data_IF_661888419934
#
_entry.id   IF_661888419934
#
_cell.length_a   1.000
_cell.length_b   1.000
_cell.length_c   1.000
_cell.angle_alpha   90.00
_cell.angle_beta   90.00
_cell.angle_gamma   90.00
#
_symmetry.space_group_name_H-M   'P 1'
#
loop_
_entity.id
_entity.type
_entity.pdbx_description
1 polymer ?
#
# COMPACT_ATOMS: atom_id res chain seq x y z
N UNK A 1 -10.18 -6.01 -55.75
CA UNK A 1 -9.42 -4.85 -55.68
C UNK A 1 -8.59 -4.74 -54.29
N UNK A 2 -7.42 -5.27 -54.44
CA UNK A 2 -6.73 -4.80 -53.30
C UNK A 2 -5.81 -3.40 -53.07
N UNK A 3 -6.95 -2.29 -52.07
CA UNK A 3 -6.46 -1.16 -52.46
C UNK A 3 -4.50 -1.54 -51.95
N UNK A 4 -3.43 -0.88 -52.25
CA UNK A 4 -2.64 -0.72 -52.09
C UNK A 4 -2.41 0.48 -51.28
N UNK A 5 -2.54 0.22 -49.73
CA UNK A 5 -2.00 1.42 -48.66
C UNK A 5 -0.62 1.58 -49.42
N UNK A 6 -0.75 3.30 -49.14
CA UNK A 6 0.41 4.26 -49.71
C UNK A 6 2.05 4.25 -48.73
N UNK A 7 2.45 4.16 -49.12
CA UNK A 7 3.73 4.19 -47.88
C UNK A 7 3.72 4.99 -47.15
N UNK A 8 2.97 5.85 -46.93
CA UNK A 8 2.85 7.01 -46.13
C UNK A 8 1.12 6.40 -45.10
N UNK A 9 0.65 5.75 -45.33
CA UNK A 9 -0.45 4.77 -44.36
C UNK A 9 0.43 3.56 -43.77
N UNK A 10 1.10 3.13 -44.63
CA UNK A 10 2.02 2.26 -43.43
C UNK A 10 3.13 2.45 -42.61
N UNK A 11 3.47 3.83 -43.10
CA UNK A 11 4.60 4.91 -41.81
C UNK A 11 3.58 5.43 -40.75
N UNK A 12 2.57 5.80 -41.25
CA UNK A 12 1.40 6.33 -40.13
C UNK A 12 1.08 5.51 -39.26
N UNK A 13 0.77 3.59 -39.93
CA UNK A 13 0.08 3.04 -38.80
C UNK A 13 1.30 2.60 -37.78
N UNK A 14 2.51 2.25 -38.75
CA UNK A 14 3.82 1.44 -37.67
C UNK A 14 4.17 2.87 -36.40
N UNK A 15 4.27 4.05 -36.94
CA UNK A 15 4.14 5.57 -35.81
C UNK A 15 3.39 5.72 -34.81
N UNK A 16 2.09 5.30 -35.12
CA UNK A 16 1.45 4.75 -34.63
C UNK A 16 0.80 3.84 -33.46
N UNK A 17 1.19 2.68 -33.96
CA UNK A 17 1.61 1.84 -33.00
C UNK A 17 2.35 1.95 -31.90
N UNK A 18 3.71 2.06 -32.20
CA UNK A 18 4.69 2.64 -31.61
C UNK A 18 4.06 3.87 -30.32
N UNK A 19 3.70 4.59 -30.92
CA UNK A 19 3.31 5.12 -30.04
C UNK A 19 2.12 5.28 -28.70
N UNK A 20 1.33 4.20 -29.16
CA UNK A 20 0.67 3.18 -28.01
C UNK A 20 1.26 2.79 -27.17
N UNK A 21 1.85 1.72 -27.84
CA UNK A 21 3.22 0.54 -26.84
C UNK A 21 3.70 1.62 -26.00
N UNK A 22 4.75 2.75 -26.29
CA UNK A 22 4.82 3.41 -25.83
C UNK A 22 4.55 3.92 -24.59
N UNK A 23 3.24 4.58 -24.93
CA UNK A 23 2.58 5.59 -24.18
C UNK A 23 1.38 4.05 -22.72
N UNK A 24 1.51 2.83 -23.40
CA UNK A 24 1.52 1.84 -22.40
C UNK A 24 2.24 1.69 -21.74
N UNK A 25 3.55 0.94 -22.00
CA UNK A 25 4.49 0.83 -21.17
C UNK A 25 4.54 2.21 -20.04
N UNK A 26 4.86 3.30 -20.76
CA UNK A 26 5.11 4.05 -19.49
C UNK A 26 4.01 4.49 -18.73
N UNK A 27 2.74 4.38 -19.11
CA UNK A 27 1.56 3.95 -18.17
C UNK A 27 1.93 3.29 -17.17
N UNK A 28 2.24 2.09 -17.51
CA UNK A 28 2.34 0.93 -16.64
C UNK A 28 2.91 0.80 -15.33
N UNK A 29 4.52 1.57 -16.25
CA UNK A 29 6.04 1.69 -15.20
C UNK A 29 5.43 3.12 -14.23
N UNK A 30 4.40 4.35 -14.33
CA UNK A 30 4.64 4.83 -13.96
C UNK A 30 3.31 4.73 -12.55
N UNK A 31 2.40 3.71 -13.39
CA UNK A 31 1.23 3.28 -11.91
C UNK A 31 2.22 2.65 -10.73
N UNK A 32 2.87 1.50 -11.67
CA UNK A 32 3.69 0.95 -10.42
C UNK A 32 4.56 1.68 -9.55
N UNK A 33 5.17 2.40 -10.11
CA UNK A 33 5.90 3.31 -9.63
C UNK A 33 5.49 4.27 -8.59
N UNK A 34 3.98 4.74 -9.01
CA UNK A 34 3.28 5.29 -7.76
C UNK A 34 2.56 4.83 -6.64
N UNK A 35 2.14 3.90 -7.24
CA UNK A 35 1.51 2.50 -6.11
C UNK A 35 2.88 2.18 -5.32
N UNK A 36 3.99 2.04 -5.49
CA UNK A 36 5.02 1.60 -4.52
C UNK A 36 5.64 2.68 -4.08
N UNK A 37 5.22 3.43 -4.00
CA UNK A 37 5.51 5.04 -3.29
C UNK A 37 4.70 5.44 -2.25
N UNK A 38 3.24 5.30 -2.39
CA UNK A 38 1.76 5.32 -1.80
C UNK A 38 2.39 4.36 -0.83
N UNK A 39 2.35 2.75 -1.31
CA UNK A 39 2.46 1.92 -0.10
C UNK A 39 3.69 1.97 0.94
N UNK A 40 4.68 2.50 0.55
CA UNK A 40 5.58 3.25 1.17
C UNK A 40 5.67 3.95 2.52
N UNK A 41 4.74 5.23 2.06
CA UNK A 41 4.48 6.14 2.70
C UNK A 41 3.64 5.92 3.87
N UNK A 42 2.92 4.73 3.02
CA UNK A 42 1.85 4.32 4.27
C UNK A 42 2.49 3.22 5.77
N UNK A 43 3.58 2.59 4.96
CA UNK A 43 4.12 1.73 5.68
C UNK A 43 5.02 2.49 6.82
N UNK A 44 5.39 4.10 6.06
CA UNK A 44 6.33 4.73 7.31
C UNK A 44 5.32 5.07 8.38
N UNK A 45 4.36 4.73 8.19
CA UNK A 45 3.58 6.22 9.15
C UNK A 45 3.12 4.67 10.20
N UNK A 46 2.88 3.37 9.55
CA UNK A 46 2.63 2.45 10.42
C UNK A 46 3.80 1.99 11.64
N UNK A 47 5.13 2.08 10.91
CA UNK A 47 6.47 2.11 11.33
C UNK A 47 6.26 2.74 12.58
N UNK A 48 6.22 4.21 12.40
CA UNK A 48 6.60 4.94 13.74
C UNK A 48 5.47 4.72 14.63
N UNK A 49 4.01 4.14 14.23
CA UNK A 49 3.02 3.80 15.35
C UNK A 49 3.40 2.13 16.11
N UNK A 50 4.18 1.47 15.19
CA UNK A 50 4.77 0.18 15.75
C UNK A 50 6.31 0.42 17.03
N UNK A 51 6.83 1.17 16.37
CA UNK A 51 8.34 1.83 17.22
C UNK A 51 7.80 2.89 18.68
N UNK A 52 6.59 3.65 18.72
CA UNK A 52 5.98 3.76 19.82
C UNK A 52 5.41 3.05 20.87
N UNK A 53 4.91 1.96 19.75
CA UNK A 53 4.35 1.00 20.78
C UNK A 53 5.41 0.05 21.51
N UNK A 54 6.55 -0.04 20.69
CA UNK A 54 7.64 -1.11 21.20
C UNK A 54 8.54 -0.31 22.16
N UNK A 55 8.54 1.26 22.31
CA UNK A 55 9.30 1.97 23.24
C UNK A 55 8.40 2.01 24.30
N UNK A 56 7.18 1.65 24.05
CA UNK A 56 6.19 1.80 25.85
C UNK A 56 6.45 0.57 26.37
N UNK A 57 6.44 -0.49 25.15
CA UNK A 57 6.78 -2.38 26.02
C UNK A 57 7.74 -2.27 26.60
N UNK A 58 8.63 -1.45 26.41
CA UNK A 58 10.38 -1.73 26.52
C UNK A 58 10.66 -0.86 28.09
N UNK A 59 9.73 -0.09 28.77
CA UNK A 59 9.77 0.81 29.45
C UNK A 59 9.53 0.16 31.16
N UNK A 60 9.99 -0.44 31.72
CA UNK A 60 9.67 -1.22 32.96
C UNK A 60 9.00 -1.18 33.89
N UNK A 61 8.65 0.66 34.13
CA UNK A 61 8.44 1.28 35.41
C UNK A 61 7.21 1.57 35.23
N UNK A 62 6.54 0.98 34.45
CA UNK A 62 4.65 1.15 34.33
C UNK A 62 3.73 0.87 34.95
N UNK A 63 2.83 1.36 35.62
CA UNK A 63 1.59 0.44 36.28
C UNK A 63 1.14 -0.04 36.01
N UNK A 64 0.32 -1.80 35.57
CA UNK A 64 0.02 -2.31 34.65
C UNK A 64 -1.73 -2.05 34.17
N UNK A 65 -1.45 -0.69 34.98
CA UNK A 65 -3.11 -0.72 34.69
C UNK A 65 -2.50 0.86 34.40
N UNK A 66 -1.90 1.38 33.39
CA UNK A 66 -1.93 2.47 32.37
C UNK A 66 -2.43 2.27 30.75
N UNK A 67 -3.31 2.73 30.83
CA UNK A 67 -3.94 2.68 29.94
C UNK A 67 -3.06 3.48 28.84
N UNK A 68 -2.73 2.55 27.53
CA UNK A 68 -1.76 3.16 26.81
C UNK A 68 -2.51 4.40 26.46
N UNK A 69 -1.82 5.79 26.94
CA UNK A 69 -1.91 6.83 25.79
C UNK A 69 -2.18 6.68 24.44
N UNK A 70 -3.10 7.30 24.17
CA UNK A 70 -3.75 7.48 22.67
C UNK A 70 -2.28 7.26 22.05
N UNK A 71 -2.21 6.85 20.87
CA UNK A 71 -1.12 6.88 20.14
C UNK A 71 -0.90 7.84 19.42
N UNK A 72 -1.75 9.04 19.72
CA UNK A 72 -1.99 10.61 19.01
C UNK A 72 -3.39 10.17 17.88
N UNK A 73 -3.60 9.23 17.51
CA UNK A 73 -4.49 8.71 16.52
C UNK A 73 -5.69 8.37 16.95
N UNK A 74 -6.69 9.18 16.92
CA UNK A 74 -8.19 8.74 16.92
C UNK A 74 -9.13 7.48 16.97
N UNK A 75 -8.41 7.60 15.75
CA UNK A 75 -8.75 5.97 14.70
C UNK A 75 -8.44 4.43 15.95
N UNK A 76 -7.55 4.70 16.26
CA UNK A 76 -7.40 3.82 17.38
C UNK A 76 -8.11 3.18 18.18
N UNK A 77 -9.52 4.50 18.75
CA UNK A 77 -9.71 4.21 19.98
C UNK A 77 -11.47 3.81 19.42
N UNK A 78 -11.88 4.56 17.92
CA UNK A 78 -13.05 4.31 17.04
C UNK A 78 -13.28 2.54 16.86
N UNK A 79 -13.90 1.84 17.47
CA UNK A 79 -14.26 0.74 17.30
C UNK A 79 -14.42 0.31 15.43
N UNK A 80 -14.10 -1.10 15.04
CA UNK A 80 -13.69 -1.04 13.87
C UNK A 80 -13.88 -0.26 12.67
N UNK A 81 -12.70 0.84 13.26
CA UNK A 81 -12.36 1.95 12.26
C UNK A 81 -11.37 1.73 11.50
N UNK A 82 -10.86 0.29 11.08
CA UNK A 82 -9.57 -0.07 9.92
C UNK A 82 -8.58 0.09 11.07
N UNK A 83 -8.29 1.12 11.81
CA UNK A 83 -6.70 1.40 12.32
C UNK A 83 -6.48 0.25 13.57
N UNK A 84 -6.05 -0.15 13.71
CA UNK A 84 -5.29 -1.84 14.76
C UNK A 84 -4.59 -1.51 15.43
N UNK A 85 -4.02 -1.78 16.64
CA UNK A 85 -2.79 -2.07 17.00
C UNK A 85 -3.05 -3.62 18.54
N UNK A 86 -1.85 -4.35 17.89
CA UNK A 86 -1.90 -5.76 18.97
C UNK A 86 -0.48 -5.40 19.15
N UNK A 87 -0.34 -6.03 20.45
CA UNK A 87 0.52 -6.17 21.76
C UNK A 87 -0.32 -7.90 22.11
N UNK A 88 1.10 -9.10 21.54
CA UNK A 88 1.11 -10.40 22.09
C UNK A 88 2.42 -10.69 22.74
N UNK A 89 2.07 -10.96 24.17
CA UNK A 89 2.96 -11.80 24.88
C UNK A 89 3.63 -13.33 24.60
N UNK A 90 4.40 -13.74 23.75
CA UNK A 90 4.55 -14.88 23.44
C UNK A 90 5.25 -15.82 24.49
N UNK A 91 5.85 -15.95 25.24
CA UNK A 91 6.90 -16.49 26.39
C UNK A 91 6.23 -17.24 27.58
N UNK A 92 4.50 -17.06 27.18
CA UNK A 92 3.65 -17.75 28.57
C UNK A 92 3.11 -18.35 27.96
N UNK A 93 2.08 -19.33 28.88
CA UNK A 93 1.64 -20.49 28.22
C UNK A 93 0.27 -20.15 27.90
N UNK A 94 -0.07 -19.27 28.66
CA UNK A 94 -1.11 -18.14 27.71
C UNK A 94 -0.77 -17.03 27.44
N UNK A 95 -0.82 -16.22 25.74
CA UNK A 95 -0.06 -15.59 25.57
C UNK A 95 -1.44 -14.20 25.93
N UNK A 96 -0.68 -13.35 26.59
CA UNK A 96 -1.33 -12.20 27.14
C UNK A 96 -1.47 -11.45 25.50
N UNK A 97 -2.52 -10.63 25.63
CA UNK A 97 -3.10 -9.56 24.34
C UNK A 97 -3.40 -8.66 24.84
N UNK A 98 -2.81 -7.50 24.41
CA UNK A 98 -2.73 -6.19 24.99
C UNK A 98 -3.41 -5.68 23.23
N UNK A 99 -4.23 -5.09 22.80
CA UNK A 99 -4.96 -4.02 21.48
C UNK A 99 -5.68 -2.81 22.05
N UNK A 100 -5.79 -2.39 20.92
CA UNK A 100 -6.55 -0.85 20.43
C UNK A 100 -8.13 -0.93 21.03
N UNK A 101 -8.89 0.06 21.14
CA UNK A 101 -10.03 0.13 21.20
C UNK A 101 -10.83 -0.77 20.31
N UNK A 102 -10.51 0.31 19.36
CA UNK A 102 -10.50 -0.10 17.75
C UNK A 102 -10.62 -1.80 17.54
N UNK A 103 -10.14 -2.90 18.13
CA UNK A 103 -10.16 -4.11 17.42
C UNK A 103 -11.58 -4.75 18.35
N UNK A 104 -11.66 -4.41 19.49
CA UNK A 104 -12.95 -4.73 19.80
C UNK A 104 -12.60 -5.65 20.61
N UNK A 105 -13.30 -6.98 20.43
CA UNK A 105 -13.33 -8.61 20.39
C UNK A 105 -12.69 -9.41 19.78
N UNK A 106 -11.88 -8.56 18.48
CA UNK A 106 -11.20 -9.30 17.76
C UNK A 106 -9.59 -9.28 17.93
N UNK A 107 -8.81 -10.45 17.05
CA UNK A 107 -7.34 -10.49 17.14
C UNK A 107 -7.09 -10.18 15.70
N UNK A 108 -5.68 -9.25 15.27
CA UNK A 108 -5.03 -9.11 14.40
C UNK A 108 -4.17 -10.90 14.15
N UNK A 109 -4.63 -11.38 12.59
CA UNK A 109 -3.65 -12.50 12.08
C UNK A 109 -2.36 -11.99 12.59
N UNK A 110 -1.54 -13.34 12.65
CA UNK A 110 -0.08 -12.92 12.64
C UNK A 110 0.59 -13.27 11.01
N UNK A 111 1.43 -12.45 10.93
CA UNK A 111 2.53 -12.18 9.66
C UNK A 111 2.91 -13.30 9.12
N UNK A 112 3.41 -13.87 10.54
CA UNK A 112 4.38 -15.34 10.39
C UNK A 112 3.25 -16.37 9.97
N UNK A 113 2.15 -16.79 10.40
CA UNK A 113 1.52 -17.62 10.35
C UNK A 113 0.94 -17.63 8.64
N UNK A 114 1.05 -16.38 8.21
CA UNK A 114 0.83 -16.35 6.26
C UNK A 114 1.95 -17.02 5.52
N UNK A 115 3.06 -17.26 6.03
CA UNK A 115 4.15 -17.22 5.46
C UNK A 115 5.27 -15.96 5.37
N UNK A 116 4.88 -15.10 6.09
CA UNK A 116 5.14 -13.54 5.64
C UNK A 116 6.89 -13.60 5.95
N UNK A 117 7.51 -13.30 5.46
CA UNK A 117 9.10 -13.71 6.31
C UNK A 117 9.84 -12.22 6.70
N UNK A 118 10.52 -11.91 7.38
CA UNK A 118 10.94 -10.92 7.88
C UNK A 118 11.98 -10.33 7.31
N UNK A 119 11.65 -8.66 7.02
CA UNK A 119 12.94 -8.15 5.78
C UNK A 119 14.03 -8.01 6.92
N UNK A 120 14.83 -7.48 6.29
CA UNK A 120 16.60 -6.74 6.33
C UNK A 120 16.18 -6.37 7.74
N UNK A 121 15.23 -5.45 7.89
CA UNK A 121 14.73 -4.46 9.47
C UNK A 121 14.48 -5.31 10.54
N UNK A 122 13.94 -6.53 10.54
CA UNK A 122 13.53 -7.02 11.59
C UNK A 122 12.09 -7.11 11.42
N UNK A 123 11.38 -6.79 10.83
CA UNK A 123 10.22 -6.23 10.20
C UNK A 123 9.61 -7.36 9.42
N UNK A 124 8.04 -7.96 9.93
CA UNK A 124 7.18 -8.32 8.84
C UNK A 124 6.08 -7.21 8.06
N UNK A 125 5.87 -7.33 6.80
CA UNK A 125 4.70 -6.27 6.00
C UNK A 125 4.08 -7.15 5.11
N UNK A 126 2.98 -7.00 5.24
CA UNK A 126 1.84 -7.61 4.46
C UNK A 126 0.18 -6.84 4.38
N UNK A 127 -0.50 -7.25 3.14
CA UNK A 127 -1.87 -7.39 3.50
C UNK A 127 -2.56 -8.46 4.35
N UNK A 128 -3.25 -7.97 5.40
CA UNK A 128 -4.52 -9.45 6.04
C UNK A 128 -5.61 -9.01 6.05
N UNK A 129 -6.74 -10.00 5.89
CA UNK A 129 -7.92 -9.48 6.14
C UNK A 129 -8.18 -9.69 8.00
N UNK A 130 -8.82 -8.28 8.16
CA UNK A 130 -9.32 -7.27 9.21
C UNK A 130 -10.78 -8.23 10.17
N UNK A 131 -10.99 -7.36 11.09
CA UNK A 131 -12.00 -7.54 11.16
C UNK A 131 -13.09 -7.01 10.15
N UNK A 132 -14.34 -7.43 9.86
CA UNK A 132 -15.65 -7.33 9.15
C UNK A 132 -15.07 -7.63 7.78
N UNK A 133 -13.96 -8.50 7.26
CA UNK A 133 -13.93 -8.49 6.10
C UNK A 133 -13.21 -7.00 5.22
N UNK A 134 -12.33 -6.30 6.18
CA UNK A 134 -11.48 -5.09 5.67
C UNK A 134 -10.29 -5.89 5.23
N UNK A 135 -10.01 -4.90 4.37
CA UNK A 135 -8.47 -5.46 4.02
C UNK A 135 -7.35 -4.47 4.51
N UNK A 136 -6.37 -4.59 5.09
CA UNK A 136 -5.59 -4.28 6.01
C UNK A 136 -4.31 -4.34 5.58
N UNK A 137 -3.53 -3.21 5.41
CA UNK A 137 -1.96 -3.51 5.40
C UNK A 137 -1.24 -3.44 6.92
N UNK A 138 -0.70 -4.37 7.10
CA UNK A 138 -0.33 -4.68 8.49
C UNK A 138 1.00 -4.62 8.61
N UNK A 139 2.12 -4.39 9.73
CA UNK A 139 3.55 -4.08 10.14
C UNK A 139 4.12 -5.03 11.36
N UNK A 140 4.27 -5.59 11.41
CA UNK A 140 4.91 -6.88 12.45
C UNK A 140 6.04 -6.67 13.12
N UNK A 141 6.44 -7.03 14.22
CA UNK A 141 7.42 -7.25 14.17
C UNK A 141 8.11 -8.02 15.82
N UNK A 142 8.46 -9.08 15.90
CA UNK A 142 9.06 -9.71 17.22
C UNK A 142 10.25 -8.92 18.02
N UNK A 143 9.86 -8.41 19.44
CA UNK A 143 10.64 -7.75 20.38
C UNK A 143 11.05 -9.01 21.46
N UNK A 144 12.30 -9.43 21.91
CA UNK A 144 13.25 -10.05 23.02
C UNK A 144 13.61 -9.14 23.56
N UNK A 145 13.67 -8.63 25.15
CA UNK A 145 13.46 -7.85 25.92
C UNK A 145 13.84 -8.51 26.84
N UNK A 146 14.79 -9.97 26.58
CA UNK A 146 15.20 -10.58 27.62
C UNK A 146 14.65 -11.15 29.43
N UNK A 147 14.82 -10.99 30.06
CA UNK A 147 13.90 -11.04 31.33
C UNK A 147 12.76 -10.56 31.44
N UNK A 148 12.53 -9.49 30.31
CA UNK A 148 10.98 -8.76 30.40
C UNK A 148 10.02 -9.63 29.62
N UNK A 149 10.71 -10.65 28.74
CA UNK A 149 9.74 -11.01 27.76
C UNK A 149 9.81 -11.12 26.47
N UNK A 150 9.14 -11.61 25.60
CA UNK A 150 9.00 -11.73 24.42
C UNK A 150 7.65 -11.66 23.64
N UNK A 151 7.60 -10.36 23.28
CA UNK A 151 6.82 -9.86 22.20
C UNK A 151 6.35 -9.18 21.21
N UNK A 152 5.49 -9.92 20.91
CA UNK A 152 4.91 -10.00 19.36
C UNK A 152 4.31 -8.58 18.79
N UNK A 153 4.37 -7.64 17.99
CA UNK A 153 4.03 -6.40 17.79
C UNK A 153 3.72 -5.72 16.93
N UNK A 154 2.05 -5.92 16.47
CA UNK A 154 1.56 -5.66 15.39
C UNK A 154 0.59 -4.27 15.14
N UNK A 155 0.73 -3.55 14.19
CA UNK A 155 0.02 -2.30 13.68
C UNK A 155 -0.63 -2.45 12.02
N UNK A 156 -1.78 -2.52 12.24
CA UNK A 156 -2.43 -1.88 11.11
C UNK A 156 -3.28 -0.84 10.56
N UNK A 157 -3.57 -0.76 9.21
CA UNK A 157 -4.42 0.31 8.66
C UNK A 157 -5.41 0.00 7.64
N UNK A 158 -6.22 0.54 7.77
CA UNK A 158 -7.31 0.19 6.35
C UNK A 158 -6.30 0.60 5.08
N UNK A 159 -6.59 -0.56 4.02
CA UNK A 159 -5.68 -0.67 2.81
C UNK A 159 -6.77 0.26 1.84
N UNK A 160 -7.76 0.27 1.88
CA UNK A 160 -8.55 1.02 0.67
C UNK A 160 -8.11 2.34 0.90
N UNK A 161 -7.04 2.82 1.79
CA UNK A 161 -6.63 4.59 1.93
C UNK A 161 -5.22 4.51 0.36
N UNK A 162 -4.79 3.26 0.41
CA UNK A 162 -3.68 3.06 -1.20
C UNK A 162 -4.58 2.73 -1.79
N UNK A 163 -5.35 2.17 -2.13
CA UNK A 163 -6.14 2.26 -3.27
C UNK A 163 -7.01 2.55 -4.29
N UNK A 164 -7.52 3.55 -2.96
CA UNK A 164 -7.97 4.79 -3.46
C UNK A 164 -7.38 5.98 -4.30
N UNK A 165 -6.27 6.19 -3.36
CA UNK A 165 -5.62 6.96 -4.18
C UNK A 165 -4.66 6.46 -5.40
N UNK A 166 -4.45 5.11 -5.71
CA UNK A 166 -3.96 4.65 -6.06
C UNK A 166 -4.89 4.56 -7.50
N UNK A 167 -6.14 4.21 -7.59
CA UNK A 167 -6.73 4.15 -8.60
C UNK A 167 -7.54 5.64 -9.31
N UNK A 168 -7.31 6.91 -8.13
CA UNK A 168 -7.19 7.96 -8.74
C UNK A 168 -6.59 8.88 -9.71
N UNK A 169 -5.26 8.06 -9.20
CA UNK A 169 -3.89 8.25 -9.71
C UNK A 169 -3.94 7.94 -11.16
N UNK A 170 -4.55 6.30 -11.68
CA UNK A 170 -4.63 5.62 -12.73
C UNK A 170 -5.29 6.11 -13.45
N UNK A 171 -6.59 6.67 -13.20
CA UNK A 171 -8.25 7.66 -13.98
C UNK A 171 -7.15 9.06 -14.21
N UNK A 172 -6.36 9.37 -13.54
CA UNK A 172 -5.65 10.64 -14.30
C UNK A 172 -4.88 10.65 -15.69
N UNK A 173 -4.03 9.74 -15.07
CA UNK A 173 -3.17 9.14 -16.20
C UNK A 173 -3.68 8.39 -17.58
N UNK A 174 -4.52 7.79 -17.01
CA UNK A 174 -5.34 7.41 -18.39
C UNK A 174 -5.83 8.00 -19.13
N UNK A 175 -6.77 9.03 -18.26
CA UNK A 175 -7.12 10.65 -19.42
C UNK A 175 -6.54 11.09 -19.64
N UNK A 176 -5.24 12.00 -18.84
CA UNK A 176 -4.22 12.74 -19.68
C UNK A 176 -3.32 11.88 -20.84
N UNK A 177 -2.96 10.56 -20.88
CA UNK A 177 -2.37 9.58 -22.28
C UNK A 177 -3.80 9.56 -23.06
N UNK A 178 -4.94 9.38 -22.47
CA UNK A 178 -5.67 9.30 -24.01
C UNK A 178 -5.84 10.73 -24.68
N UNK A 179 -6.01 11.92 -23.52
CA UNK A 179 -5.71 13.47 -24.62
C UNK A 179 -4.55 13.31 -25.41
N UNK A 180 -3.51 13.28 -24.76
CA UNK A 180 -2.00 12.97 -25.53
C UNK A 180 -1.72 12.12 -26.76
N UNK A 181 -2.24 11.06 -26.88
CA UNK A 181 -2.83 10.21 -27.75
C UNK A 181 -3.46 11.08 -29.08
N UNK A 182 -4.76 11.47 -28.25
CA UNK A 182 -5.84 12.43 -29.56
C UNK A 182 -4.43 13.25 -29.94
N UNK A 183 -4.08 14.34 -29.44
CA UNK A 183 -3.09 15.39 -29.83
C UNK A 183 -2.80 15.06 -31.01
N UNK A 184 -1.82 13.88 -30.78
CA UNK A 184 -1.06 13.66 -31.50
C UNK A 184 -0.74 12.90 -32.72
N UNK A 185 -2.20 12.31 -32.69
CA UNK A 185 -2.99 11.27 -33.69
C UNK A 185 -3.13 12.75 -34.77
N UNK A 186 -3.92 13.78 -34.04
CA UNK A 186 -4.97 14.63 -35.20
C UNK A 186 -3.38 15.64 -35.72
N UNK A 187 -2.37 15.59 -34.80
CA UNK A 187 -1.28 16.32 -35.71
C UNK A 187 -0.80 15.56 -36.68
N UNK A 188 -0.50 14.36 -36.42
CA UNK A 188 0.38 13.38 -37.32
C UNK A 188 -1.07 13.23 -38.93
N UNK A 189 -2.25 13.17 -38.22
CA UNK A 189 -3.29 13.92 -39.55
C UNK A 189 -3.37 14.59 -40.31
N UNK A 190 -2.73 15.55 -39.48
CA UNK A 190 -2.40 17.23 -40.23
C UNK A 190 -1.45 17.02 -40.89
N UNK A 191 -0.48 16.84 -40.72
CA UNK A 191 1.12 16.86 -41.11
C UNK A 191 0.25 16.15 -42.54
N UNK A 192 0.12 14.89 -42.57
CA UNK A 192 0.01 14.16 -43.81
C UNK A 192 -0.61 14.59 -44.68
N UNK A 193 -1.77 15.43 -44.48
CA UNK A 193 -2.71 15.58 -45.38
C UNK A 193 -2.32 17.11 -45.74
N UNK A 194 -1.47 17.92 -45.17
CA UNK A 194 -0.89 19.26 -45.67
C UNK A 194 0.35 19.69 -46.21
N UNK A 195 1.16 18.20 -45.39
CA UNK A 195 2.39 18.10 -46.04
C UNK A 195 2.83 17.65 -47.20
N UNK A 196 1.63 16.68 -48.02
CA UNK A 196 1.83 16.21 -49.00
C UNK A 196 1.20 16.27 -50.30
N UNK A 197 0.71 18.28 -50.19
CA UNK A 197 -0.31 18.40 -50.96
C UNK A 197 0.44 20.07 -51.52
#
# INVERSE_FOLDING_TARGET
>A
MMRQSSLATRLFLSATAWLVVILAITGIVLSSVYRNATERAFDRRLNLYLRTLIAEVATPDDPPDRQFQSLGEPLFELPLSGWYWQITRSDTEKPEVRASRSLWDKKLPKLEEQGIELTAAGIRIGYVEGPENQDLRMVERPVDLGADGKFLVGVAGDASEIFDETRSFDYYLGGTFAALGIVLLLTTVFQVNYGLA
#
